data_IF_802425907611
#
_entry.id   IF_802425907611
#
_cell.length_a   1.000
_cell.length_b   1.000
_cell.length_c   1.000
_cell.angle_alpha   90.00
_cell.angle_beta   90.00
_cell.angle_gamma   90.00
#
_symmetry.space_group_name_H-M   'P 1'
#
loop_
_entity.id
_entity.type
_entity.pdbx_description
1 polymer ?
#
# COMPACT_ATOMS: atom_id res chain seq x y z
N UNK A 1 -11.21 4.91 -39.08
CA UNK A 1 -12.44 5.86 -38.22
C UNK A 1 -11.88 6.11 -36.63
N UNK A 2 -10.97 7.37 -35.89
CA UNK A 2 -10.88 7.37 -34.82
C UNK A 2 -12.42 7.36 -33.68
N UNK A 3 -12.54 7.02 -32.87
CA UNK A 3 -14.00 7.40 -32.27
C UNK A 3 -14.01 8.89 -32.01
N UNK A 4 -15.06 9.57 -32.54
CA UNK A 4 -15.38 10.72 -31.96
C UNK A 4 -15.77 11.21 -30.46
N UNK A 5 -15.36 12.36 -30.47
CA UNK A 5 -14.99 12.97 -29.24
C UNK A 5 -16.21 12.47 -28.13
N UNK A 6 -15.86 12.32 -26.83
CA UNK A 6 -16.33 11.65 -25.32
C UNK A 6 -17.11 12.53 -25.13
N UNK A 7 -18.63 12.59 -24.72
CA UNK A 7 -19.58 13.55 -24.16
C UNK A 7 -18.97 14.70 -23.13
N UNK A 8 -19.25 16.07 -23.57
CA UNK A 8 -18.75 16.56 -22.19
C UNK A 8 -19.55 16.86 -20.73
N UNK A 9 -20.56 15.95 -20.54
CA UNK A 9 -21.14 15.60 -19.66
C UNK A 9 -20.95 15.32 -18.93
N UNK A 10 -20.42 14.55 -18.27
CA UNK A 10 -19.30 14.09 -17.27
C UNK A 10 -18.64 14.87 -16.32
N UNK A 11 -19.48 15.03 -14.89
CA UNK A 11 -18.80 15.72 -14.35
C UNK A 11 -17.19 15.69 -13.55
N UNK A 12 -16.84 16.72 -13.60
CA UNK A 12 -15.15 17.53 -13.50
C UNK A 12 -14.81 16.29 -12.46
N UNK A 13 -15.18 16.06 -11.88
CA UNK A 13 -14.40 15.00 -10.41
C UNK A 13 -14.36 13.81 -11.23
N UNK A 14 -14.62 13.25 -12.11
CA UNK A 14 -14.75 11.80 -12.92
C UNK A 14 -13.40 12.29 -13.54
N UNK A 15 -12.91 13.37 -13.96
CA UNK A 15 -11.24 13.61 -14.73
C UNK A 15 -10.07 14.12 -14.30
N UNK A 16 -10.62 14.47 -12.71
CA UNK A 16 -9.60 14.64 -11.67
C UNK A 16 -8.85 13.09 -10.40
N UNK A 17 -9.05 12.42 -11.27
CA UNK A 17 -8.71 10.83 -10.15
C UNK A 17 -7.07 10.37 -11.19
N UNK A 18 -6.41 10.74 -10.37
CA UNK A 18 -4.83 10.25 -10.74
C UNK A 18 -4.68 9.07 -10.37
N UNK A 19 -4.26 8.41 -11.11
CA UNK A 19 -3.96 6.61 -11.09
C UNK A 19 -2.06 6.62 -11.02
N UNK A 20 -2.27 5.89 -9.82
CA UNK A 20 -0.87 5.21 -9.23
C UNK A 20 -0.44 3.64 -9.13
N UNK A 21 -0.35 3.38 -9.80
CA UNK A 21 0.25 1.69 -9.87
C UNK A 21 1.19 1.67 -8.94
N UNK A 22 1.59 0.93 -8.39
CA UNK A 22 3.02 -0.04 -7.46
C UNK A 22 2.89 -1.21 -8.09
N UNK A 23 4.24 -1.57 -8.28
CA UNK A 23 4.77 -3.21 -8.03
C UNK A 23 5.72 -3.56 -7.44
N UNK A 24 5.66 -4.82 -6.52
CA UNK A 24 7.06 -5.13 -6.16
C UNK A 24 7.01 -6.30 -7.37
N UNK A 25 8.98 -5.84 -7.43
CA UNK A 25 9.70 -7.04 -8.34
C UNK A 25 9.28 -8.15 -8.00
N UNK A 26 8.71 -8.63 -9.45
CA UNK A 26 8.32 -10.32 -9.45
C UNK A 26 6.74 -10.72 -8.81
N UNK A 27 5.76 -9.88 -8.04
CA UNK A 27 5.02 -10.25 -7.89
C UNK A 27 3.95 -9.96 -9.07
N UNK A 28 2.70 -10.80 -9.03
CA UNK A 28 1.61 -10.54 -10.10
C UNK A 28 0.61 -9.23 -9.28
N UNK A 29 0.47 -9.44 -8.17
CA UNK A 29 -0.23 -8.38 -7.40
C UNK A 29 -0.13 -6.98 -7.26
N UNK A 30 -0.58 -5.94 -7.98
CA UNK A 30 -0.20 -4.64 -7.52
C UNK A 30 -1.15 -3.40 -6.43
N UNK A 31 -0.67 -2.63 -6.04
CA UNK A 31 -1.06 -1.90 -4.87
C UNK A 31 -1.27 -0.19 -5.94
N UNK A 32 -2.29 0.16 -5.90
CA UNK A 32 -3.43 1.73 -6.46
C UNK A 32 -3.57 2.15 -5.30
N UNK A 33 -2.64 3.98 -5.35
CA UNK A 33 -2.45 4.48 -4.22
C UNK A 33 -3.76 5.50 -4.63
N UNK A 34 -4.99 4.91 -4.13
CA UNK A 34 -6.19 5.57 -5.08
C UNK A 34 -7.32 5.70 -3.44
N UNK A 35 -7.71 6.73 -3.37
CA UNK A 35 -9.03 6.87 -2.34
C UNK A 35 -10.19 7.10 -3.54
N UNK A 36 -11.01 5.88 -3.09
CA UNK A 36 -12.15 6.35 -3.73
C UNK A 36 -13.69 6.41 -3.03
N UNK A 37 -14.39 7.79 -3.75
CA UNK A 37 -15.50 8.65 -2.89
C UNK A 37 -16.42 7.99 -1.95
N UNK A 38 -16.16 8.76 -0.52
CA UNK A 38 -17.02 7.99 0.29
C UNK A 38 -16.04 6.81 0.85
N UNK A 39 -14.99 6.19 0.94
CA UNK A 39 -14.16 5.55 1.60
C UNK A 39 -12.60 6.51 2.50
N UNK A 40 -13.21 7.94 2.63
CA UNK A 40 -11.48 8.96 3.11
C UNK A 40 -11.54 8.66 4.39
N UNK A 41 -12.84 8.13 4.73
CA UNK A 41 -12.40 7.64 6.48
C UNK A 41 -11.79 6.06 6.74
N UNK A 42 -11.02 5.65 5.47
CA UNK A 42 -9.89 4.15 5.56
C UNK A 42 -8.66 4.47 4.94
N UNK A 43 -7.95 5.81 4.65
CA UNK A 43 -6.63 6.41 4.86
C UNK A 43 -6.43 6.61 6.51
N UNK A 44 -5.01 5.83 6.81
CA UNK A 44 -4.50 5.81 7.38
C UNK A 44 -5.20 4.70 8.63
N UNK A 45 -5.96 3.86 7.98
CA UNK A 45 -6.26 2.62 8.14
C UNK A 45 -5.49 1.05 8.08
N UNK A 46 -6.02 0.22 8.94
CA UNK A 46 -5.28 -0.98 8.69
C UNK A 46 -5.79 -1.60 7.48
N UNK A 47 -4.36 -1.97 6.27
CA UNK A 47 -4.77 -2.86 5.36
C UNK A 47 -4.96 -4.08 5.35
N UNK A 48 -5.72 -4.76 5.03
CA UNK A 48 -6.06 -5.94 5.00
C UNK A 48 -5.25 -6.70 4.25
N UNK A 49 -4.49 -6.98 4.45
CA UNK A 49 -3.33 -7.87 3.69
C UNK A 49 -1.98 -7.96 4.43
N UNK A 50 -0.99 -8.53 4.01
CA UNK A 50 0.20 -8.62 4.20
C UNK A 50 1.28 -8.69 2.93
N UNK A 51 2.36 -8.06 3.58
CA UNK A 51 3.93 -8.00 2.20
C UNK A 51 4.35 -9.28 2.78
N UNK A 52 4.85 -9.52 1.72
CA UNK A 52 5.92 -11.11 2.09
C UNK A 52 7.26 -10.19 1.75
N UNK A 53 8.94 -10.84 2.12
CA UNK A 53 9.58 -10.46 1.95
C UNK A 53 10.45 -11.63 2.88
N UNK A 54 12.11 -11.87 2.39
CA UNK A 54 12.77 -13.34 2.64
C UNK A 54 13.06 -13.19 4.31
N UNK A 55 13.42 -11.92 4.43
CA UNK A 55 13.74 -12.04 5.46
C UNK A 55 13.46 -10.62 6.66
N UNK A 56 12.31 -11.09 7.37
CA UNK A 56 11.51 -9.70 8.09
C UNK A 56 12.56 -8.42 8.89
N UNK A 57 13.58 -9.32 9.89
CA UNK A 57 14.54 -9.09 10.60
C UNK A 57 15.30 -7.76 9.53
N UNK A 58 16.25 -8.44 8.56
CA UNK A 58 16.73 -7.43 7.51
C UNK A 58 16.16 -6.68 7.07
N UNK A 59 14.15 -6.47 6.59
CA UNK A 59 13.97 -5.97 5.87
C UNK A 59 13.27 -4.46 6.84
N UNK A 60 13.52 -4.79 8.05
CA UNK A 60 12.88 -4.21 9.11
C UNK A 60 13.63 -3.11 9.41
N UNK A 61 15.47 -3.39 9.77
CA UNK A 61 16.54 -2.77 9.47
C UNK A 61 16.76 -1.87 8.63
N UNK A 62 16.84 -2.08 7.07
CA UNK A 62 17.00 -1.48 6.15
C UNK A 62 15.98 -0.77 6.09
N UNK A 63 14.57 -0.57 6.74
CA UNK A 63 13.46 0.12 6.31
C UNK A 63 13.70 1.76 7.60
N UNK A 64 13.72 0.85 8.75
CA UNK A 64 14.06 2.02 9.94
C UNK A 64 14.96 2.62 9.48
N UNK A 65 16.43 2.04 8.44
CA UNK A 65 17.30 3.19 8.31
C UNK A 65 17.14 4.36 7.32
N UNK A 66 15.98 4.25 6.41
CA UNK A 66 15.54 4.69 5.70
C UNK A 66 14.42 5.80 6.03
N UNK A 67 13.93 6.00 7.64
CA UNK A 67 12.90 6.31 8.17
C UNK A 67 11.25 6.00 8.09
N UNK A 68 11.16 4.54 8.04
CA UNK A 68 10.09 3.64 7.59
C UNK A 68 9.70 4.15 9.16
N UNK A 69 8.41 4.16 9.84
CA UNK A 69 7.86 4.25 10.90
C UNK A 69 7.56 2.89 11.25
N UNK A 70 8.06 1.80 12.14
CA UNK A 70 7.33 0.85 12.74
C UNK A 70 6.83 0.97 14.49
N UNK A 71 5.70 0.11 14.77
CA UNK A 71 5.07 0.15 15.76
C UNK A 71 5.99 -1.09 16.70
N UNK A 72 6.57 -1.40 16.34
CA UNK A 72 7.35 -2.48 16.89
C UNK A 72 8.70 -3.03 15.95
N UNK A 73 9.48 -3.59 16.80
CA UNK A 73 10.19 -4.61 16.00
C UNK A 73 10.06 -5.53 15.47
N UNK A 74 10.51 -6.59 14.86
CA UNK A 74 9.76 -7.85 14.67
C UNK A 74 9.36 -8.90 15.30
N UNK A 75 8.10 -9.74 15.41
CA UNK A 75 8.12 -10.43 16.56
C UNK A 75 7.62 -11.78 16.25
N UNK A 76 8.43 -12.99 16.72
CA UNK A 76 8.06 -14.03 16.29
C UNK A 76 6.86 -14.77 16.93
N UNK A 77 6.11 -15.48 16.17
CA UNK A 77 4.93 -16.18 16.80
C UNK A 77 5.12 -17.87 16.43
N UNK A 78 4.27 -18.56 17.08
CA UNK A 78 4.28 -19.85 16.25
C UNK A 78 3.84 -19.82 14.70
N UNK A 79 3.29 -19.18 14.45
CA UNK A 79 2.73 -19.27 12.81
C UNK A 79 3.77 -18.46 11.99
N UNK A 80 5.02 -17.57 12.64
CA UNK A 80 5.90 -17.02 11.71
C UNK A 80 6.04 -15.31 12.34
N UNK A 81 7.12 -14.74 11.79
CA UNK A 81 7.76 -13.77 12.06
C UNK A 81 7.08 -12.89 11.32
N UNK A 82 7.11 -11.41 12.15
CA UNK A 82 5.82 -10.37 11.33
C UNK A 82 6.86 -9.55 12.12
N UNK A 83 6.59 -7.85 11.34
CA UNK A 83 6.59 -6.51 12.04
C UNK A 83 4.94 -5.56 11.41
N UNK A 84 4.85 -4.99 11.95
CA UNK A 84 3.89 -3.80 11.90
C UNK A 84 4.41 -2.40 11.42
N UNK A 85 4.35 -1.70 10.18
CA UNK A 85 4.89 -0.44 9.49
C UNK A 85 3.51 0.47 9.07
N UNK A 86 3.72 1.61 9.18
CA UNK A 86 3.05 2.78 8.62
C UNK A 86 4.04 3.57 7.45
N UNK A 87 2.88 4.02 6.22
CA UNK A 87 3.21 4.76 5.21
C UNK A 87 3.02 6.34 6.20
N UNK A 88 3.57 7.30 4.84
CA UNK A 88 3.47 8.61 5.76
C UNK A 88 1.50 9.31 5.94
N UNK A 89 0.85 8.43 5.22
CA UNK A 89 -0.47 8.89 5.58
C UNK A 89 -1.33 8.04 6.60
N UNK A 90 -0.39 6.89 7.53
CA UNK A 90 -0.66 6.37 8.59
C UNK A 90 -1.46 4.91 8.52
N UNK A 91 -1.22 4.89 6.83
CA UNK A 91 -1.79 3.18 6.62
C UNK A 91 -1.12 2.33 7.31
N UNK A 92 -1.36 1.40 8.07
CA UNK A 92 -0.72 0.45 8.81
C UNK A 92 -0.70 -1.18 8.09
N UNK A 93 0.27 -1.48 7.59
CA UNK A 93 0.97 -2.99 6.98
C UNK A 93 1.58 -3.85 7.89
N UNK A 94 1.22 -4.85 7.52
CA UNK A 94 1.71 -6.47 8.10
C UNK A 94 2.94 -6.48 7.08
N UNK A 95 3.95 -6.89 7.44
CA UNK A 95 5.15 -7.54 6.80
C UNK A 95 5.99 -8.32 7.68
N UNK A 96 5.75 -9.94 6.96
CA UNK A 96 6.22 -11.31 7.34
C UNK A 96 7.33 -12.10 5.86
N UNK A 97 8.09 -12.32 7.13
CA UNK A 97 8.94 -13.33 6.19
C UNK A 97 8.18 -14.73 5.58
N UNK A 98 8.59 -15.07 4.41
CA UNK A 98 8.16 -15.89 3.14
C UNK A 98 8.52 -17.41 3.38
#
# INVERSE_FOLDING_TARGET
MAPTAWPAFLPSDLFEQRWIELKIPGAQTRVVLFTPPGQEDRIGSFFNGSFACDNVQQTYDELVARGVEFEAPPQTQPWGSFAKFKDPDGNQFVLSSK
#
